data_IF_562397090700
#
_entry.id   IF_562397090700
#
_cell.length_a   1.000
_cell.length_b   1.000
_cell.length_c   1.000
_cell.angle_alpha   90.00
_cell.angle_beta   90.00
_cell.angle_gamma   90.00
#
_symmetry.space_group_name_H-M   'P 1'
#
loop_
_entity.id
_entity.type
_entity.pdbx_description
1 polymer ?
#
# COMPACT_ATOMS: atom_id res chain seq x y z
N UNK A 1 -7.72 -62.46 5.75
CA UNK A 1 -8.54 -62.70 6.11
C UNK A 1 -8.27 -61.40 7.01
N UNK A 2 -9.40 -60.10 6.35
CA UNK A 2 -10.15 -59.53 6.38
C UNK A 2 -10.82 -58.98 7.98
N UNK A 3 -10.45 -57.60 7.86
CA UNK A 3 -11.52 -56.31 8.20
C UNK A 3 -12.48 -56.00 9.17
N UNK A 4 -12.64 -55.04 9.85
CA UNK A 4 -13.53 -54.14 10.27
C UNK A 4 -13.28 -54.28 11.86
N UNK A 5 -12.86 -53.26 12.05
CA UNK A 5 -13.42 -52.23 13.18
C UNK A 5 -13.53 -50.81 12.96
N UNK A 6 -14.51 -50.64 12.09
CA UNK A 6 -15.08 -49.24 12.11
C UNK A 6 -16.55 -48.87 12.76
N UNK A 7 -16.13 -48.14 14.07
CA UNK A 7 -17.80 -48.27 14.32
C UNK A 7 -17.23 -47.36 16.40
N UNK A 8 -16.66 -46.04 15.83
CA UNK A 8 -17.15 -45.51 17.00
C UNK A 8 -16.78 -44.07 16.30
N UNK A 9 -17.70 -43.44 15.17
CA UNK A 9 -18.17 -42.26 15.60
C UNK A 9 -18.50 -41.58 16.33
N UNK A 10 -18.92 -40.13 16.84
CA UNK A 10 -19.55 -39.63 17.54
C UNK A 10 -19.40 -39.19 18.98
N UNK A 11 -19.03 -38.18 19.33
CA UNK A 11 -19.53 -37.14 20.03
C UNK A 11 -18.70 -36.97 21.10
N UNK A 12 -17.77 -36.00 20.22
CA UNK A 12 -17.19 -34.42 21.37
C UNK A 12 -16.67 -33.62 20.30
N UNK A 13 -18.25 -32.99 19.64
CA UNK A 13 -17.97 -31.86 18.70
C UNK A 13 -18.06 -30.40 19.28
N UNK A 14 -17.01 -29.78 18.44
CA UNK A 14 -17.58 -28.36 18.59
C UNK A 14 -17.22 -27.39 19.37
N UNK A 15 -15.65 -26.50 19.17
CA UNK A 15 -15.40 -24.76 18.81
C UNK A 15 -14.10 -25.39 18.25
N UNK A 16 -13.62 -25.42 17.19
CA UNK A 16 -13.01 -25.03 16.22
C UNK A 16 -13.63 -25.10 15.24
N UNK A 17 -14.72 -24.51 14.90
CA UNK A 17 -15.10 -23.78 13.76
C UNK A 17 -14.55 -21.99 13.72
N UNK A 18 -13.29 -22.21 13.93
CA UNK A 18 -13.19 -20.43 13.32
C UNK A 18 -13.74 -20.49 12.56
N UNK A 19 -15.01 -19.52 12.35
CA UNK A 19 -15.32 -19.00 11.53
C UNK A 19 -14.13 -17.92 10.96
N UNK A 20 -13.50 -18.03 9.65
CA UNK A 20 -13.57 -17.36 9.11
C UNK A 20 -14.75 -17.07 8.08
N UNK A 21 -15.06 -15.98 8.70
CA UNK A 21 -16.09 -15.17 8.52
C UNK A 21 -15.12 -14.60 7.06
N UNK A 22 -15.48 -14.81 5.85
CA UNK A 22 -14.90 -14.11 4.87
C UNK A 22 -15.20 -12.74 4.78
N UNK A 23 -13.78 -12.23 5.54
CA UNK A 23 -13.34 -10.46 4.79
C UNK A 23 -14.37 -10.24 4.37
N UNK A 24 -15.23 -9.99 5.50
CA UNK A 24 -16.83 -9.29 4.21
C UNK A 24 -16.46 -7.91 3.50
N UNK A 25 -16.20 -8.13 2.20
CA UNK A 25 -15.70 -7.46 1.00
C UNK A 25 -16.66 -5.98 1.54
N UNK A 26 -15.82 -4.78 1.68
CA UNK A 26 -16.24 -3.83 2.21
C UNK A 26 -16.37 -2.98 0.56
N UNK A 27 -17.35 -2.72 0.18
CA UNK A 27 -17.19 -2.45 -0.97
C UNK A 27 -17.01 -0.87 -1.22
N UNK A 28 -15.64 -0.49 -1.69
CA UNK A 28 -15.76 0.77 -2.58
C UNK A 28 -14.57 0.78 -3.01
N UNK A 29 -13.89 1.73 -4.01
CA UNK A 29 -14.78 2.58 -4.56
C UNK A 29 -14.03 3.00 -6.41
N UNK A 30 -14.86 2.14 -6.82
CA UNK A 30 -14.87 2.15 -8.45
C UNK A 30 -13.77 2.88 -9.52
N UNK A 31 -13.44 2.29 -10.63
CA UNK A 31 -12.24 2.67 -11.59
C UNK A 31 -14.03 2.43 -12.84
N UNK A 32 -13.83 3.71 -12.88
CA UNK A 32 -14.88 4.37 -14.66
C UNK A 32 -14.28 5.03 -16.08
N UNK A 33 -14.50 4.68 -16.66
CA UNK A 33 -14.40 4.51 -17.94
C UNK A 33 -15.70 4.65 -18.87
N UNK A 34 -15.27 6.09 -20.28
CA UNK A 34 -16.03 5.60 -21.12
C UNK A 34 -15.40 5.32 -22.49
N UNK A 35 -15.50 3.65 -22.79
CA UNK A 35 -14.69 3.69 -24.47
C UNK A 35 -15.98 3.92 -25.52
N UNK A 36 -15.40 4.40 -26.54
CA UNK A 36 -16.23 4.83 -27.56
C UNK A 36 -15.06 3.46 -29.05
N UNK A 37 -16.09 2.77 -29.10
CA UNK A 37 -15.67 1.91 -30.63
C UNK A 37 -16.09 2.25 -31.72
N UNK A 38 -15.38 2.80 -32.51
CA UNK A 38 -15.27 2.86 -33.93
C UNK A 38 -16.76 3.61 -33.71
N UNK A 39 -17.48 3.67 -34.73
CA UNK A 39 -19.02 4.39 -35.13
C UNK A 39 -20.14 3.62 -34.35
N UNK A 40 -20.00 3.01 -33.15
CA UNK A 40 -20.52 1.94 -32.29
C UNK A 40 -20.79 2.82 -31.02
N UNK A 41 -22.00 1.77 -30.43
CA UNK A 41 -22.05 2.91 -29.34
C UNK A 41 -21.48 2.97 -28.37
N UNK A 42 -21.41 4.34 -27.24
CA UNK A 42 -20.67 4.70 -26.13
C UNK A 42 -21.11 3.70 -25.01
N UNK A 43 -20.13 3.08 -24.28
CA UNK A 43 -20.26 1.94 -23.48
C UNK A 43 -19.32 2.54 -22.14
N UNK A 44 -20.28 2.69 -21.01
CA UNK A 44 -19.56 3.09 -19.74
C UNK A 44 -19.36 1.64 -18.96
N UNK A 45 -17.95 1.88 -18.55
CA UNK A 45 -17.64 0.47 -18.03
C UNK A 45 -16.77 0.98 -16.71
N UNK A 46 -17.80 0.41 -15.29
CA UNK A 46 -17.83 0.23 -13.99
C UNK A 46 -17.15 -1.00 -13.14
N UNK A 47 -16.07 -0.42 -12.47
CA UNK A 47 -15.34 -1.85 -12.42
C UNK A 47 -16.09 -1.98 -10.49
N UNK A 48 -16.01 -3.46 -10.39
CA UNK A 48 -16.51 -4.05 -8.62
C UNK A 48 -15.93 -3.50 -7.68
N UNK A 49 -14.74 -3.71 -8.23
CA UNK A 49 -12.93 -3.86 -7.35
C UNK A 49 -11.90 -2.82 -7.81
N UNK A 50 -11.20 -1.73 -7.19
CA UNK A 50 -10.16 -0.86 -7.88
C UNK A 50 -9.43 -0.61 -6.72
N UNK A 51 -8.33 -1.60 -6.98
CA UNK A 51 -6.64 -1.29 -5.76
C UNK A 51 -5.93 -0.94 -6.70
N UNK A 52 -4.74 -0.27 -6.00
CA UNK A 52 -3.46 -0.08 -6.32
C UNK A 52 -2.32 -0.26 -5.49
N UNK A 53 -1.34 -0.72 -6.30
CA UNK A 53 0.23 -1.49 -5.61
C UNK A 53 1.68 -0.41 -5.82
N UNK A 54 2.25 -0.25 -5.17
CA UNK A 54 3.40 0.56 -5.24
C UNK A 54 4.75 -0.05 -4.94
N UNK A 55 5.62 -0.46 -6.37
CA UNK A 55 6.00 -1.27 -6.23
C UNK A 55 7.73 -0.47 -5.47
N UNK A 56 9.06 -1.47 -5.23
CA UNK A 56 10.29 -0.45 -4.78
C UNK A 56 10.69 0.62 -5.73
N UNK A 57 10.54 0.63 -7.18
CA UNK A 57 11.06 1.04 -7.75
C UNK A 57 10.21 2.28 -8.17
N UNK A 58 9.37 2.65 -7.44
CA UNK A 58 8.36 3.31 -7.45
C UNK A 58 7.33 3.44 -8.50
N UNK A 59 7.33 2.52 -9.37
CA UNK A 59 5.98 2.36 -9.95
C UNK A 59 4.72 1.65 -9.13
N UNK A 60 3.63 2.63 -9.91
CA UNK A 60 2.54 2.33 -9.29
C UNK A 60 1.45 1.72 -10.23
N UNK A 61 0.84 0.56 -9.67
CA UNK A 61 -0.01 -0.13 -10.52
C UNK A 61 -1.69 0.06 -10.16
N UNK A 62 -2.57 0.52 -11.25
CA UNK A 62 -3.82 0.55 -10.74
C UNK A 62 -4.30 -0.54 -11.57
N UNK A 63 -5.39 -1.44 -10.72
CA UNK A 63 -6.20 -2.27 -11.18
C UNK A 63 -7.85 -1.91 -10.79
N UNK A 64 -8.26 -2.36 -12.25
CA UNK A 64 -10.03 -2.58 -12.34
C UNK A 64 -10.27 -3.98 -12.76
N UNK A 65 -11.18 -4.16 -12.07
CA UNK A 65 -12.02 -5.74 -11.93
C UNK A 65 -12.81 -5.36 -12.26
N UNK A 66 -13.35 -5.73 -13.82
CA UNK A 66 -14.51 -5.46 -14.38
C UNK A 66 -15.70 -6.72 -14.26
N UNK A 67 -16.71 -7.20 -14.08
CA UNK A 67 -17.96 -8.18 -13.93
C UNK A 67 -18.22 -8.41 -15.36
N UNK A 68 -17.91 -9.25 -15.80
CA UNK A 68 -18.19 -10.12 -17.52
C UNK A 68 -19.46 -10.59 -17.33
N UNK A 69 -20.40 -11.06 -16.16
CA UNK A 69 -21.76 -11.71 -15.96
C UNK A 69 -21.42 -13.38 -16.58
N UNK A 70 -20.30 -13.93 -16.64
CA UNK A 70 -20.16 -15.53 -16.79
C UNK A 70 -19.87 -15.96 -15.39
N UNK A 71 -20.38 -17.05 -15.51
CA UNK A 71 -19.73 -18.29 -14.13
C UNK A 71 -18.19 -18.56 -14.48
N UNK A 72 -17.65 -18.67 -15.84
CA UNK A 72 -16.16 -19.24 -15.73
C UNK A 72 -15.24 -18.11 -15.94
N UNK A 73 -15.60 -17.25 -16.31
CA UNK A 73 -14.65 -16.10 -16.34
C UNK A 73 -15.57 -14.91 -15.62
N UNK A 74 -15.32 -14.49 -14.33
CA UNK A 74 -16.62 -13.69 -13.91
C UNK A 74 -15.94 -12.15 -13.91
N UNK A 75 -14.72 -12.12 -13.75
CA UNK A 75 -13.90 -10.37 -14.17
C UNK A 75 -13.19 -10.70 -15.40
N UNK A 76 -12.98 -9.10 -15.87
CA UNK A 76 -12.70 -9.07 -16.98
C UNK A 76 -11.22 -7.90 -16.29
N UNK A 77 -9.85 -7.04 -16.22
CA UNK A 77 -9.58 -6.80 -15.80
C UNK A 77 -8.49 -5.92 -16.82
N UNK A 78 -8.53 -4.62 -16.22
CA UNK A 78 -7.65 -3.44 -16.91
C UNK A 78 -6.78 -2.81 -15.46
N UNK A 79 -5.16 -2.85 -16.23
CA UNK A 79 -4.11 -2.40 -15.40
C UNK A 79 -3.83 -1.35 -16.27
N UNK A 80 -3.43 -0.20 -15.28
CA UNK A 80 -2.76 0.71 -15.68
C UNK A 80 -1.13 0.86 -14.77
N UNK A 81 -0.33 1.35 -15.34
CA UNK A 81 1.33 1.69 -14.97
C UNK A 81 1.57 2.52 -15.10
N UNK A 82 1.75 3.23 -14.08
CA UNK A 82 2.57 4.77 -14.05
C UNK A 82 4.33 4.45 -13.21
N UNK A 83 5.35 4.67 -14.34
CA UNK A 83 6.70 4.48 -13.34
C UNK A 83 6.82 6.01 -12.63
N UNK A 84 8.30 5.68 -12.46
CA UNK A 84 8.52 7.07 -11.52
C UNK A 84 7.28 8.28 -10.46
N UNK A 85 6.64 7.15 -10.25
CA UNK A 85 5.93 7.92 -9.26
C UNK A 85 6.52 8.44 -8.21
N UNK A 86 6.68 9.33 -7.74
CA UNK A 86 7.71 9.89 -6.77
C UNK A 86 6.78 10.67 -5.19
N UNK A 87 5.60 11.31 -5.60
CA UNK A 87 5.49 12.08 -4.69
C UNK A 87 3.62 12.70 -4.96
N UNK A 88 3.09 12.80 -4.07
CA UNK A 88 1.59 13.17 -3.88
C UNK A 88 2.00 15.16 -3.53
N UNK A 89 2.35 15.75 -4.41
CA UNK A 89 2.36 17.12 -4.32
C UNK A 89 1.30 17.79 -5.28
N UNK A 90 0.64 19.11 -5.21
CA UNK A 90 -0.91 19.14 -5.63
C UNK A 90 -0.64 18.91 -7.18
N UNK A 91 -1.82 18.59 -7.49
CA UNK A 91 -2.08 18.15 -9.24
C UNK A 91 -0.90 17.69 -9.47
N UNK A 92 0.20 16.79 -9.61
CA UNK A 92 0.97 16.39 -10.15
C UNK A 92 0.29 14.98 -11.57
N UNK A 93 0.84 15.07 -12.85
CA UNK A 93 0.32 15.31 -13.99
C UNK A 93 1.73 13.72 -14.52
N UNK A 94 1.32 12.58 -14.48
CA UNK A 94 2.38 11.36 -14.42
C UNK A 94 1.58 10.70 -16.25
N UNK A 95 2.98 10.47 -16.84
CA UNK A 95 3.11 9.84 -18.01
C UNK A 95 2.49 8.32 -17.30
N UNK A 96 1.55 7.71 -18.02
CA UNK A 96 1.19 6.11 -18.03
C UNK A 96 2.23 5.94 -19.20
N UNK A 97 2.76 4.58 -18.15
CA UNK A 97 3.76 3.67 -18.86
C UNK A 97 3.20 2.73 -19.31
N UNK A 98 2.16 2.03 -19.37
CA UNK A 98 1.61 0.84 -19.96
C UNK A 98 0.04 1.13 -19.55
N UNK A 99 -0.72 0.48 -20.25
CA UNK A 99 -2.10 0.58 -19.94
C UNK A 99 -2.95 -0.82 -20.83
N UNK A 100 -3.08 -2.16 -20.52
CA UNK A 100 -3.98 -3.07 -20.90
C UNK A 100 -5.16 -2.86 -20.43
N UNK A 101 -5.98 -3.44 -21.17
CA UNK A 101 -7.50 -4.56 -20.69
C UNK A 101 -7.39 -5.99 -21.41
N UNK A 102 -7.25 -6.85 -20.10
CA UNK A 102 -7.41 -8.48 -20.47
C UNK A 102 -8.91 -8.73 -20.47
N UNK A 103 -9.32 -9.94 -21.38
CA UNK A 103 -10.69 -10.35 -21.35
C UNK A 103 -10.48 -11.49 -22.19
N UNK A 104 -11.66 -12.51 -21.99
CA UNK A 104 -11.71 -13.56 -22.57
C UNK A 104 -12.97 -13.81 -23.73
N UNK A 105 -12.49 -13.67 -24.81
CA UNK A 105 -13.37 -14.54 -25.56
C UNK A 105 -13.70 -15.68 -25.90
N UNK A 106 -14.44 -16.21 -26.12
CA UNK A 106 -15.14 -17.85 -26.71
C UNK A 106 -15.01 -17.66 -27.91
N UNK A 107 -13.86 -18.33 -28.66
CA UNK A 107 -13.38 -18.53 -29.87
C UNK A 107 -13.40 -20.04 -30.43
N UNK A 108 -13.82 -20.77 -31.68
CA UNK A 108 -14.18 -21.92 -31.51
C UNK A 108 -14.38 -22.93 -30.70
N UNK A 109 -15.33 -22.60 -29.51
CA UNK A 109 -15.62 -23.08 -28.82
C UNK A 109 -14.56 -23.33 -27.43
N UNK A 110 -13.82 -22.11 -27.49
CA UNK A 110 -12.30 -22.51 -26.80
C UNK A 110 -12.15 -21.04 -26.20
N UNK A 111 -12.25 -20.85 -24.35
CA UNK A 111 -11.60 -19.69 -24.14
C UNK A 111 -10.52 -19.18 -24.55
N UNK A 112 -10.40 -17.81 -25.10
CA UNK A 112 -9.18 -16.89 -25.19
C UNK A 112 -8.98 -15.69 -24.43
N UNK A 113 -7.43 -15.44 -24.29
CA UNK A 113 -7.46 -14.65 -23.58
C UNK A 113 -6.83 -13.62 -24.37
N UNK A 114 -7.79 -12.29 -24.77
CA UNK A 114 -7.07 -11.14 -25.52
C UNK A 114 -6.80 -9.90 -24.73
N UNK A 115 -5.57 -9.08 -25.36
CA UNK A 115 -5.11 -8.01 -24.48
C UNK A 115 -5.31 -6.79 -25.57
N UNK A 116 -6.18 -5.99 -24.64
CA UNK A 116 -5.98 -4.29 -25.67
C UNK A 116 -4.96 -3.71 -24.95
N UNK A 117 -3.88 -2.92 -26.02
CA UNK A 117 -3.10 -2.26 -25.38
C UNK A 117 -3.13 -0.95 -25.53
N UNK A 118 -2.66 -0.31 -25.05
CA UNK A 118 -2.41 1.55 -25.47
C UNK A 118 -1.77 1.82 -26.49
N UNK A 119 -2.13 2.98 -27.58
CA UNK A 119 -1.45 3.19 -28.20
C UNK A 119 -0.65 5.05 -27.96
N UNK A 120 0.44 5.20 -28.86
CA UNK A 120 1.40 6.22 -28.58
C UNK A 120 0.75 7.65 -27.95
N UNK A 121 -0.53 7.51 -29.13
CA UNK A 121 -1.40 9.36 -29.35
C UNK A 121 -1.88 9.81 -28.05
N UNK A 122 -1.79 9.85 -26.89
CA UNK A 122 -2.21 10.33 -25.44
C UNK A 122 -2.22 9.49 -24.12
N UNK A 123 -1.52 9.83 -23.17
CA UNK A 123 -0.89 9.45 -22.12
C UNK A 123 -0.88 9.67 -21.22
N UNK A 124 -2.00 10.21 -20.14
CA UNK A 124 -1.72 10.38 -18.78
C UNK A 124 -2.77 10.36 -18.01
N UNK A 125 -1.96 10.18 -16.54
CA UNK A 125 -2.90 10.03 -15.87
C UNK A 125 -2.58 11.12 -14.39
N UNK A 126 -3.47 11.99 -14.22
CA UNK A 126 -3.62 12.85 -13.39
C UNK A 126 -3.92 12.25 -11.94
N UNK A 127 -3.08 12.46 -11.03
CA UNK A 127 -3.26 11.69 -9.42
C UNK A 127 -3.65 12.88 -8.46
N UNK A 128 -4.43 12.95 -7.61
CA UNK A 128 -4.73 14.27 -7.64
C UNK A 128 -4.61 14.11 -5.94
N UNK A 129 -4.73 12.75 -5.51
CA UNK A 129 -5.04 12.83 -3.81
C UNK A 129 -4.70 11.70 -3.23
N UNK A 130 -4.50 11.54 -2.27
CA UNK A 130 -4.50 10.48 -1.09
C UNK A 130 -5.28 10.57 0.31
N UNK A 131 -6.37 9.90 0.41
CA UNK A 131 -7.00 9.99 1.98
C UNK A 131 -6.30 9.32 2.92
N UNK A 132 -5.56 9.55 3.30
CA UNK A 132 -4.70 9.04 4.77
C UNK A 132 -5.53 8.04 5.48
N UNK A 133 -6.42 8.48 6.01
CA UNK A 133 -7.74 7.74 7.05
C UNK A 133 -8.21 6.74 6.15
N UNK A 134 -9.10 6.62 4.66
CA UNK A 134 -9.35 6.03 4.47
C UNK A 134 -8.44 4.32 3.38
N UNK A 135 -7.33 5.63 2.92
CA UNK A 135 -6.53 4.50 2.54
C UNK A 135 -6.38 4.85 1.04
N UNK A 136 -7.27 5.36 0.29
CA UNK A 136 -7.62 5.61 -0.96
C UNK A 136 -6.72 6.90 -1.67
N UNK A 137 -6.39 6.11 -2.82
CA UNK A 137 -5.91 7.07 -4.04
C UNK A 137 -6.68 7.44 -4.95
N UNK A 138 -6.94 8.60 -5.55
CA UNK A 138 -8.05 9.09 -6.39
C UNK A 138 -7.17 9.65 -7.53
N UNK A 139 -7.62 9.36 -8.44
CA UNK A 139 -7.20 10.15 -10.13
C UNK A 139 -8.60 10.24 -11.52
N UNK A 140 -7.56 10.90 -11.93
CA UNK A 140 -8.37 10.67 -13.57
C UNK A 140 -7.07 9.99 -14.41
N UNK A 141 -7.35 9.82 -15.51
CA UNK A 141 -6.38 8.95 -16.45
C UNK A 141 -7.56 8.91 -18.15
N UNK A 142 -6.62 8.79 -19.34
CA UNK A 142 -6.89 9.48 -20.62
C UNK A 142 -5.39 8.94 -21.40
N UNK A 143 -6.44 7.68 -22.00
CA UNK A 143 -5.39 7.12 -23.08
C UNK A 143 -6.35 6.75 -23.52
N UNK A 144 -6.02 6.06 -25.38
CA UNK A 144 -6.03 5.22 -26.34
C UNK A 144 -5.76 3.69 -26.47
N UNK A 145 -6.45 3.00 -26.44
CA UNK A 145 -6.16 1.55 -26.64
C UNK A 145 -6.68 1.03 -27.99
N UNK A 146 -5.57 0.00 -28.74
CA UNK A 146 -6.06 -0.27 -29.92
C UNK A 146 -5.94 -2.13 -29.17
N UNK A 147 -6.80 -2.63 -29.51
CA UNK A 147 -7.04 -4.54 -29.38
C UNK A 147 -6.61 -4.90 -31.05
N UNK A 148 -5.23 -5.25 -30.35
CA UNK A 148 -4.65 -6.13 -31.55
C UNK A 148 -5.57 -7.70 -31.74
N UNK A 149 -6.42 -8.00 -32.53
CA UNK A 149 -7.18 -9.36 -32.57
C UNK A 149 -6.11 -10.50 -33.13
N UNK A 150 -5.77 -11.41 -32.35
CA UNK A 150 -5.08 -12.37 -32.27
C UNK A 150 -4.69 -13.28 -33.58
N UNK A 151 -5.29 -12.55 -34.72
CA UNK A 151 -5.48 -13.50 -36.01
C UNK A 151 -5.27 -12.43 -37.42
N UNK A 152 -4.75 -12.78 -38.57
CA UNK A 152 -4.07 -12.03 -39.23
C UNK A 152 -5.77 -12.18 -40.39
N UNK A 153 -6.10 -10.89 -40.28
CA UNK A 153 -7.74 -10.57 -40.91
C UNK A 153 -8.59 -10.04 -40.09
N UNK A 154 -8.76 -9.94 -39.16
CA UNK A 154 -9.50 -9.00 -38.26
C UNK A 154 -9.49 -8.05 -38.27
N UNK A 155 -9.80 -6.96 -38.49
CA UNK A 155 -9.92 -5.48 -38.00
C UNK A 155 -9.41 -5.01 -36.92
N UNK A 156 -8.61 -4.45 -36.91
CA UNK A 156 -8.12 -3.24 -35.82
C UNK A 156 -9.09 -2.53 -34.78
N UNK A 157 -9.59 -2.73 -33.57
CA UNK A 157 -10.57 -1.86 -33.40
C UNK A 157 -10.21 -0.84 -31.91
N UNK A 158 -10.64 0.21 -32.10
CA UNK A 158 -9.83 1.39 -31.43
C UNK A 158 -10.59 1.62 -30.12
N UNK A 159 -10.49 1.80 -29.16
CA UNK A 159 -11.11 2.31 -27.84
C UNK A 159 -10.53 3.65 -27.84
N UNK A 160 -11.22 4.74 -27.92
CA UNK A 160 -10.31 5.96 -26.95
C UNK A 160 -11.31 6.18 -25.34
N UNK A 161 -10.73 6.07 -24.87
CA UNK A 161 -11.02 6.73 -23.48
C UNK A 161 -11.21 7.70 -23.40
N UNK A 162 -11.91 9.01 -23.57
CA UNK A 162 -11.97 10.36 -23.18
C UNK A 162 -11.65 10.60 -21.90
N UNK A 163 -12.57 10.45 -21.20
CA UNK A 163 -11.92 10.30 -19.68
C UNK A 163 -12.20 8.81 -18.22
N UNK A 164 -11.40 8.82 -17.74
CA UNK A 164 -11.59 7.80 -16.75
C UNK A 164 -11.02 8.01 -15.20
N UNK A 165 -12.03 7.98 -14.56
CA UNK A 165 -12.12 8.06 -12.93
C UNK A 165 -11.50 6.44 -12.44
N UNK A 166 -10.60 6.87 -10.96
CA UNK A 166 -10.74 5.83 -10.42
C UNK A 166 -10.58 6.31 -8.70
N UNK A 167 -10.80 5.51 -7.63
CA UNK A 167 -10.67 5.41 -6.61
C UNK A 167 -10.32 4.01 -5.53
N UNK A 168 -8.84 4.06 -5.89
CA UNK A 168 -8.06 3.08 -5.81
C UNK A 168 -7.58 2.77 -4.16
N UNK A 169 -8.22 1.65 -3.60
CA UNK A 169 -7.17 1.23 -1.71
C UNK A 169 -5.38 0.95 -2.16
N UNK A 170 -4.69 1.48 -1.67
CA UNK A 170 -3.30 1.31 -1.41
C UNK A 170 -2.86 1.73 0.26
N UNK A 171 -2.34 0.47 0.50
CA UNK A 171 -1.73 0.27 1.57
C UNK A 171 -0.04 1.03 1.19
N UNK A 172 -0.42 2.18 2.36
CA UNK A 172 0.85 3.51 2.13
C UNK A 172 1.74 3.10 2.75
N UNK A 173 1.78 1.94 3.49
CA UNK A 173 2.76 1.46 4.46
C UNK A 173 3.29 2.37 5.05
N UNK A 174 4.37 2.60 6.34
CA UNK A 174 4.41 3.75 6.88
C UNK A 174 6.28 3.42 7.29
N UNK A 175 6.99 4.74 6.84
CA UNK A 175 8.34 4.43 7.22
C UNK A 175 8.57 5.85 8.48
N UNK A 176 9.76 5.36 9.05
CA UNK A 176 10.40 6.06 9.89
C UNK A 176 11.64 6.70 9.39
N UNK A 177 12.25 8.17 9.90
CA UNK A 177 12.94 8.91 10.10
C UNK A 177 13.16 9.12 11.67
N UNK A 178 14.27 9.35 11.72
CA UNK A 178 14.87 9.56 13.46
C UNK A 178 15.88 10.64 13.25
N UNK A 179 15.71 11.66 13.76
CA UNK A 179 17.07 12.85 14.26
C UNK A 179 17.34 12.49 16.18
N UNK A 180 18.88 12.58 16.25
CA UNK A 180 19.95 12.45 15.60
C UNK A 180 19.72 11.43 14.74
N UNK A 181 20.45 11.47 13.53
CA UNK A 181 20.83 10.55 12.57
C UNK A 181 22.79 9.78 13.27
N UNK A 182 23.33 10.45 13.80
CA UNK A 182 24.31 9.89 13.97
C UNK A 182 24.41 10.11 15.37
N UNK A 183 25.70 9.32 15.79
CA UNK A 183 25.53 9.12 17.46
C UNK A 183 25.65 10.54 18.12
N UNK A 184 25.46 10.40 19.19
CA UNK A 184 25.49 11.98 20.20
C UNK A 184 25.97 11.37 21.25
N UNK A 185 27.20 12.29 21.54
CA UNK A 185 28.29 12.72 23.03
C UNK A 185 27.08 13.29 24.18
N UNK A 186 26.35 12.73 25.73
CA UNK A 186 25.99 13.46 26.29
C UNK A 186 26.37 13.12 27.71
N UNK A 187 26.80 13.80 28.48
CA UNK A 187 27.14 13.94 29.85
C UNK A 187 26.17 13.19 30.92
N UNK A 188 26.62 12.30 31.81
CA UNK A 188 25.31 12.38 32.66
C UNK A 188 25.17 13.44 33.64
N UNK A 189 23.67 13.29 34.03
CA UNK A 189 22.80 14.52 34.35
C UNK A 189 21.83 15.37 33.38
N UNK A 190 22.41 15.12 31.89
CA UNK A 190 22.02 15.80 30.99
C UNK A 190 20.96 14.69 30.25
N UNK A 191 19.92 15.61 29.28
CA UNK A 191 18.97 15.22 28.46
C UNK A 191 19.31 15.50 26.93
N UNK A 192 18.67 14.32 26.47
CA UNK A 192 18.76 14.16 24.58
C UNK A 192 17.41 14.14 24.61
N UNK A 193 17.14 14.73 23.29
CA UNK A 193 15.71 14.65 22.40
C UNK A 193 15.92 14.09 21.29
N UNK A 194 15.07 12.98 20.68
CA UNK A 194 15.12 12.18 19.76
C UNK A 194 13.67 12.35 19.12
N UNK A 195 13.95 13.20 17.87
CA UNK A 195 12.87 13.29 17.15
C UNK A 195 12.73 12.33 16.07
N UNK A 196 10.87 11.78 16.28
CA UNK A 196 10.70 10.62 15.27
C UNK A 196 9.28 11.24 14.29
N UNK A 197 9.61 11.10 13.39
CA UNK A 197 9.22 11.42 12.20
C UNK A 197 8.52 9.72 11.37
N UNK A 198 7.20 9.83 11.47
CA UNK A 198 6.39 8.64 10.47
C UNK A 198 5.95 9.78 9.77
N UNK A 199 6.25 8.69 8.26
CA UNK A 199 5.90 9.36 6.76
C UNK A 199 5.43 8.14 6.09
N UNK A 200 4.08 8.40 5.22
CA UNK A 200 4.04 7.18 4.70
C UNK A 200 4.51 7.10 2.99
N UNK A 201 4.51 5.86 2.12
CA UNK A 201 5.56 5.70 0.99
C UNK A 201 5.56 6.99 -0.20
N UNK A 202 4.34 7.74 0.21
CA UNK A 202 4.32 9.43 -0.78
C UNK A 202 5.18 10.45 0.37
N UNK A 203 5.72 10.03 0.84
CA UNK A 203 6.46 11.20 1.66
C UNK A 203 5.33 12.00 2.63
N UNK A 204 4.67 12.07 2.90
CA UNK A 204 3.52 12.29 3.61
C UNK A 204 3.69 12.33 5.08
N UNK A 205 3.49 13.39 5.94
CA UNK A 205 3.19 13.14 7.02
C UNK A 205 1.96 12.18 7.79
N UNK A 206 2.59 11.10 8.77
CA UNK A 206 1.46 10.31 9.18
C UNK A 206 0.94 10.25 10.61
N UNK A 207 -0.36 11.14 10.72
CA UNK A 207 -0.75 11.50 12.22
C UNK A 207 -1.38 10.56 12.56
N UNK A 208 -1.38 10.32 14.06
CA UNK A 208 -1.92 9.51 15.31
C UNK A 208 -1.39 8.46 15.03
N UNK A 209 -0.37 8.02 15.01
CA UNK A 209 0.65 6.91 14.76
C UNK A 209 1.00 6.12 15.95
N UNK A 210 1.05 5.41 16.65
CA UNK A 210 1.62 4.90 17.99
C UNK A 210 3.03 4.98 17.68
N UNK A 211 4.11 5.54 18.86
CA UNK A 211 5.30 5.04 18.59
C UNK A 211 5.69 4.13 20.47
N UNK A 212 6.39 3.71 20.01
CA UNK A 212 7.06 2.68 20.77
C UNK A 212 8.25 2.65 20.63
N UNK A 213 8.85 2.34 22.09
CA UNK A 213 10.67 2.73 22.04
C UNK A 213 10.82 1.44 23.11
N UNK A 214 12.20 0.96 22.72
CA UNK A 214 13.01 0.22 23.30
C UNK A 214 14.51 1.16 23.87
N UNK A 215 14.47 0.82 25.04
CA UNK A 215 15.74 1.85 25.54
C UNK A 215 16.18 1.26 26.86
N UNK A 216 17.42 1.02 26.53
CA UNK A 216 18.76 0.43 27.27
C UNK A 216 18.45 1.36 28.76
N UNK A 217 18.66 2.77 28.69
CA UNK A 217 18.91 2.79 29.76
C UNK A 217 17.91 3.41 30.61
N UNK A 218 16.57 3.69 30.56
CA UNK A 218 15.21 3.21 30.75
C UNK A 218 15.42 1.71 31.34
N UNK A 219 15.48 0.95 30.87
CA UNK A 219 15.25 -0.67 30.70
C UNK A 219 13.98 -1.10 30.18
N UNK A 220 13.18 -0.31 29.32
CA UNK A 220 11.83 -0.24 28.86
C UNK A 220 12.30 -1.21 27.52
N UNK A 221 11.41 -1.87 27.37
CA UNK A 221 11.65 -3.59 26.02
C UNK A 221 9.87 -3.06 25.19
N UNK A 222 9.74 -1.92 23.88
CA UNK A 222 8.56 -2.29 23.22
C UNK A 222 7.17 -1.29 24.11
N UNK A 223 7.32 -0.34 24.68
CA UNK A 223 7.11 0.56 25.28
C UNK A 223 6.06 1.68 24.56
N UNK A 224 4.67 1.58 24.36
CA UNK A 224 4.04 2.95 23.52
C UNK A 224 4.62 4.32 24.76
N UNK A 225 5.21 5.07 23.69
CA UNK A 225 5.69 6.14 24.63
C UNK A 225 4.60 7.59 24.34
N UNK A 226 3.89 7.29 23.07
CA UNK A 226 2.69 8.74 22.56
C UNK A 226 2.69 8.10 21.07
N UNK A 227 2.31 9.13 20.71
CA UNK A 227 1.27 9.12 19.37
C UNK A 227 1.87 10.49 17.93
N UNK A 228 1.91 10.19 17.07
CA UNK A 228 2.61 11.27 16.32
C UNK A 228 1.54 12.61 16.11
N UNK A 229 1.99 13.91 15.95
CA UNK A 229 1.53 15.06 15.86
C UNK A 229 0.86 15.15 14.22
N UNK A 230 0.25 16.04 13.73
CA UNK A 230 -0.35 16.33 12.29
C UNK A 230 1.42 16.50 11.58
N UNK A 231 1.61 16.83 11.81
CA UNK A 231 3.44 16.75 11.21
C UNK A 231 4.04 15.95 10.86
N UNK A 232 3.33 14.27 11.67
CA UNK A 232 4.33 13.38 11.57
C UNK A 232 4.99 13.26 12.29
N UNK A 233 5.75 14.32 13.30
CA UNK A 233 6.19 13.82 14.60
C UNK A 233 6.14 13.91 16.19
N UNK A 234 7.16 13.06 16.27
CA UNK A 234 7.12 13.08 17.89
C UNK A 234 8.30 12.74 18.39
N UNK A 235 8.46 13.73 19.96
CA UNK A 235 9.53 14.10 20.27
C UNK A 235 9.97 12.96 21.74
N UNK A 236 10.97 12.44 21.74
CA UNK A 236 10.95 11.11 22.94
C UNK A 236 12.67 11.77 23.34
N UNK A 237 12.29 12.32 25.03
CA UNK A 237 12.86 12.41 25.55
C UNK A 237 13.96 11.71 26.23
N UNK A 238 15.13 11.39 26.88
CA UNK A 238 15.54 10.32 27.41
C UNK A 238 16.66 11.41 28.64
N UNK A 239 16.56 11.08 29.48
CA UNK A 239 16.92 11.32 30.47
C UNK A 239 18.08 10.46 30.72
N UNK A 240 19.54 11.17 31.07
CA UNK A 240 20.41 10.60 31.65
C UNK A 240 21.18 10.71 32.72
N UNK A 241 20.68 9.78 33.86
CA UNK A 241 20.81 9.62 35.03
C UNK A 241 22.12 10.33 35.11
N UNK A 242 22.53 10.82 37.02
CA UNK A 242 23.87 10.96 37.39
C UNK A 242 24.42 9.65 37.29
N UNK A 243 25.76 9.77 37.56
CA UNK A 243 26.68 8.41 37.82
C UNK A 243 26.04 7.30 36.90
N UNK A 244 25.47 7.63 35.78
CA UNK A 244 25.68 6.81 34.38
C UNK A 244 26.98 6.22 33.90
N UNK A 245 27.18 4.45 33.87
CA UNK A 245 28.78 4.07 33.29
C UNK A 245 28.70 4.87 31.70
N UNK A 246 30.14 5.34 31.96
CA UNK A 246 30.38 5.82 30.11
C UNK A 246 30.22 4.05 29.32
N UNK A 247 29.33 4.47 28.56
CA UNK A 247 29.45 3.16 27.82
C UNK A 247 28.55 3.81 26.23
N UNK A 248 28.37 2.59 25.11
CA UNK A 248 26.81 2.52 24.42
C UNK A 248 25.97 2.54 25.01
N UNK A 249 24.79 3.51 24.51
CA UNK A 249 23.13 2.24 24.85
C UNK A 249 21.84 2.84 23.79
N UNK A 250 21.71 1.85 23.11
CA UNK A 250 21.05 1.74 22.48
C UNK A 250 19.29 2.76 22.87
N UNK A 251 18.78 2.93 22.28
CA UNK A 251 17.36 3.74 21.68
C UNK A 251 16.69 2.99 20.80
N UNK A 252 16.01 2.62 20.59
CA UNK A 252 15.51 2.15 18.95
C UNK A 252 13.80 2.39 18.90
N UNK A 253 13.36 2.43 18.31
CA UNK A 253 11.93 3.06 17.85
C UNK A 253 11.09 2.24 17.05
N UNK A 254 10.00 2.14 17.38
CA UNK A 254 8.60 1.46 16.46
C UNK A 254 7.55 2.14 16.32
N UNK A 255 6.90 2.86 14.87
CA UNK A 255 5.76 2.95 14.68
C UNK A 255 4.91 2.45 14.23
N UNK A 256 3.43 2.22 14.69
CA UNK A 256 2.93 1.20 14.70
C UNK A 256 1.36 2.47 14.11
N UNK A 257 0.46 2.25 13.00
CA UNK A 257 -0.78 2.44 13.22
C UNK A 257 -1.85 1.53 12.72
N UNK A 258 -3.12 1.10 12.95
CA UNK A 258 -4.29 0.50 12.63
C UNK A 258 -4.89 1.33 11.57
N UNK A 259 -5.01 0.81 10.94
CA UNK A 259 -6.34 1.60 9.65
C UNK A 259 -7.45 1.28 9.89
N UNK A 260 -8.19 1.94 9.74
CA UNK A 260 -9.56 1.30 9.84
C UNK A 260 -10.33 0.03 9.12
N UNK A 261 -9.52 -0.41 8.19
CA UNK A 261 -9.29 -1.56 7.79
C UNK A 261 -8.86 -2.88 8.17
N UNK A 262 -8.30 -2.55 9.57
CA UNK A 262 -8.27 -3.60 10.53
C UNK A 262 -6.32 -4.07 10.01
N UNK A 263 -6.14 -3.79 9.29
CA UNK A 263 -4.56 -4.50 7.93
C UNK A 263 -3.52 -2.92 8.67
N UNK A 264 -2.82 -3.61 9.28
CA UNK A 264 -1.81 -2.43 9.75
C UNK A 264 -0.63 -2.69 10.88
N UNK A 265 0.20 -3.86 10.71
CA UNK A 265 1.23 -4.04 11.42
C UNK A 265 2.61 -4.01 10.63
N UNK A 266 3.45 -2.47 10.49
CA UNK A 266 4.51 -2.62 9.99
C UNK A 266 5.62 -2.18 11.18
N UNK A 267 6.77 -3.09 10.97
CA UNK A 267 7.86 -3.08 11.80
C UNK A 267 8.89 -2.37 11.59
N UNK A 268 9.67 -1.04 12.02
CA UNK A 268 11.11 -1.11 11.74
C UNK A 268 11.38 -0.77 12.10
N UNK A 269 12.75 -1.50 12.71
CA UNK A 269 13.74 -1.01 13.61
C UNK A 269 15.47 -0.60 12.81
N UNK A 270 15.45 0.96 13.51
CA UNK A 270 17.10 1.25 13.84
C UNK A 270 17.33 1.65 15.19
N UNK A 271 18.65 1.63 14.86
CA UNK A 271 19.21 1.49 16.43
C UNK A 271 20.36 3.09 16.45
N UNK A 272 20.65 3.81 17.69
CA UNK A 272 22.12 3.93 18.09
C UNK A 272 22.15 4.89 19.24
N UNK A 273 22.80 5.18 19.97
CA UNK A 273 23.63 6.32 20.51
C UNK A 273 24.86 5.71 21.67
N UNK A 274 25.69 6.80 21.57
CA UNK A 274 27.29 6.15 23.04
C UNK A 274 27.00 7.24 23.70
N UNK A 275 27.69 6.97 24.92
CA UNK A 275 28.19 7.97 26.08
C UNK A 275 29.31 7.92 26.24
N UNK A 276 30.23 8.89 26.15
CA UNK A 276 31.66 8.93 26.62
C UNK A 276 31.70 9.57 27.44
N UNK A 277 31.85 9.66 29.03
CA UNK A 277 32.31 10.18 29.97
C UNK A 277 33.87 10.57 29.93
N UNK A 278 34.34 11.47 29.83
CA UNK A 278 35.41 12.11 29.86
C UNK A 278 35.34 12.41 31.61
N UNK A 279 36.55 12.18 32.41
CA UNK A 279 36.40 13.16 33.73
C UNK A 279 38.00 12.70 33.88
N UNK A 280 38.52 13.80 33.46
CA UNK A 280 40.23 13.98 33.77
C UNK A 280 40.58 15.15 33.42
N UNK A 281 40.85 15.89 34.38
CA UNK A 281 41.44 17.71 33.79
C UNK A 281 41.45 18.23 35.27
N UNK A 282 41.98 17.76 36.55
CA UNK A 282 41.84 18.79 37.65
C UNK A 282 40.68 18.80 38.77
#
# INVERSE_FOLDING_TARGET
MKNNRLLSLLVFGIFSLAFLTPAQAQKSTLMTFTSIKGAGAKKDWVADTCYASMSAQKTLMITGLYPTGRTDFPYQQMVITVRNFTTLSSITTYQISDAYLEDIFTRNGKPTLVKTTMVKATQQAYIVDYDQEKGLLKGTFFFKMTSHPTTAGDLDFVTDVTVGKFEARIESGITLEAAPTKTVQINDGNKVNYKIYAKNIFGQAVTGADVHVTDELAKTKDVKVGVTTSAGEYVYTVDIPKKTNAKQYKVSYQVKKTTPSGLGYFQYRRTYSRCLGTLLGL
#
